data_IF_411196512846
#
_entry.id   IF_411196512846
#
_cell.length_a   1.000
_cell.length_b   1.000
_cell.length_c   1.000
_cell.angle_alpha   90.00
_cell.angle_beta   90.00
_cell.angle_gamma   90.00
#
_symmetry.space_group_name_H-M   'P 1'
#
loop_
_entity.id
_entity.type
_entity.pdbx_description
1 polymer ?
#
# COMPACT_ATOMS: atom_id res chain seq x y z
N UNK A 1 -55.37 -7.39 7.77
CA UNK A 1 -55.61 -6.52 6.96
C UNK A 1 -54.10 -6.19 5.89
N UNK A 2 -53.77 -6.72 5.35
CA UNK A 2 -52.15 -6.60 4.24
C UNK A 2 -51.52 -5.31 4.20
N UNK A 3 -50.33 -5.24 5.10
CA UNK A 3 -50.43 -3.37 4.50
C UNK A 3 -50.04 -3.28 3.36
N UNK A 4 -50.37 -2.32 2.75
CA UNK A 4 -50.29 -1.94 1.40
C UNK A 4 -48.90 -2.23 0.30
N UNK A 5 -47.76 -2.30 0.98
CA UNK A 5 -46.56 -2.14 -0.21
C UNK A 5 -45.28 -3.16 0.77
N UNK A 6 -45.32 -4.75 0.53
CA UNK A 6 -44.56 -5.59 1.00
C UNK A 6 -43.12 -5.38 -0.13
N UNK A 7 -42.22 -5.50 0.40
CA UNK A 7 -40.90 -5.74 -0.85
C UNK A 7 -41.06 -6.81 -2.07
N UNK A 8 -42.08 -7.12 -2.08
CA UNK A 8 -42.53 -8.70 -3.16
C UNK A 8 -43.59 -7.81 -3.62
N UNK A 9 -44.76 -7.14 -3.11
CA UNK A 9 -45.33 -6.53 -4.44
C UNK A 9 -44.82 -5.03 -5.22
N UNK A 10 -43.78 -4.89 -4.06
CA UNK A 10 -43.01 -3.39 -5.62
C UNK A 10 -42.41 -4.50 -6.23
N UNK A 11 -41.69 -5.22 -6.21
CA UNK A 11 -40.72 -5.90 -7.15
C UNK A 11 -41.59 -6.98 -7.97
N UNK A 12 -42.89 -7.07 -8.23
CA UNK A 12 -43.31 -7.81 -8.77
C UNK A 12 -44.28 -6.80 -9.55
N UNK A 13 -44.65 -5.63 -8.93
CA UNK A 13 -45.33 -4.57 -9.32
C UNK A 13 -44.63 -3.86 -11.15
N UNK A 14 -43.53 -3.67 -10.42
CA UNK A 14 -42.49 -3.86 -12.40
C UNK A 14 -42.71 -4.53 -13.10
N UNK A 15 -43.49 -5.46 -12.55
CA UNK A 15 -43.54 -6.62 -14.20
C UNK A 15 -44.82 -6.43 -14.33
N UNK A 16 -46.28 -5.85 -13.78
CA UNK A 16 -47.30 -5.73 -14.03
C UNK A 16 -47.90 -5.30 -15.34
N UNK A 17 -48.39 -6.36 -16.58
CA UNK A 17 -48.80 -5.94 -18.32
C UNK A 17 -49.59 -6.69 -18.21
N UNK A 18 -51.01 -6.57 -19.52
CA UNK A 18 -52.40 -6.53 -19.60
C UNK A 18 -52.37 -8.43 -19.50
N UNK A 19 -51.29 -9.08 -18.88
CA UNK A 19 -51.63 -10.81 -18.86
C UNK A 19 -51.02 -11.50 -17.95
N UNK A 20 -50.48 -10.49 -17.03
CA UNK A 20 -49.90 -10.65 -15.54
C UNK A 20 -50.25 -9.83 -14.39
N UNK A 21 -50.82 -9.88 -13.54
CA UNK A 21 -51.56 -8.91 -12.57
C UNK A 21 -50.83 -9.45 -11.38
N UNK A 22 -49.69 -9.16 -10.28
CA UNK A 22 -49.47 -9.76 -9.27
C UNK A 22 -50.51 -10.41 -8.45
N UNK A 23 -50.38 -11.54 -7.89
CA UNK A 23 -51.44 -12.03 -7.01
C UNK A 23 -50.89 -12.37 -5.65
N UNK A 24 -51.07 -11.49 -4.43
CA UNK A 24 -50.46 -11.65 -3.12
C UNK A 24 -50.99 -12.48 -2.21
N UNK A 25 -51.99 -13.75 -2.91
CA UNK A 25 -52.85 -14.89 -2.13
C UNK A 25 -51.93 -16.06 -2.84
N UNK A 26 -51.10 -16.03 -3.71
CA UNK A 26 -49.77 -17.18 -4.20
C UNK A 26 -48.87 -17.10 -3.26
N UNK A 27 -48.69 -18.04 -3.48
CA UNK A 27 -46.80 -18.65 -2.97
C UNK A 27 -45.51 -17.88 -3.79
N UNK A 28 -44.89 -16.58 -3.00
CA UNK A 28 -44.15 -15.72 -4.36
C UNK A 28 -43.19 -16.94 -5.38
N UNK A 29 -42.73 -17.95 -4.85
CA UNK A 29 -42.02 -18.76 -6.00
C UNK A 29 -42.89 -19.39 -7.14
N UNK A 30 -44.23 -19.73 -6.53
CA UNK A 30 -45.34 -20.39 -7.21
C UNK A 30 -45.24 -18.54 -8.48
N UNK A 31 -45.73 -17.47 -7.62
CA UNK A 31 -46.07 -16.50 -8.39
C UNK A 31 -44.67 -15.95 -9.26
N UNK A 32 -43.28 -16.04 -9.40
CA UNK A 32 -42.50 -15.42 -9.82
C UNK A 32 -42.67 -16.70 -11.24
N UNK A 33 -42.44 -17.87 -10.80
CA UNK A 33 -42.39 -19.18 -11.74
C UNK A 33 -44.04 -18.54 -13.08
N UNK A 34 -44.90 -18.20 -12.46
CA UNK A 34 -46.28 -17.48 -13.01
C UNK A 34 -45.31 -16.53 -13.96
N UNK A 35 -44.63 -15.69 -13.57
CA UNK A 35 -43.73 -14.32 -14.32
C UNK A 35 -42.97 -14.90 -15.57
N UNK A 36 -41.83 -15.74 -15.24
CA UNK A 36 -41.39 -16.17 -16.24
C UNK A 36 -42.36 -16.44 -17.52
N UNK A 37 -43.24 -17.60 -17.20
CA UNK A 37 -43.72 -18.26 -18.01
C UNK A 37 -44.71 -17.44 -19.05
N UNK A 38 -45.79 -16.27 -18.30
CA UNK A 38 -46.38 -15.32 -18.99
C UNK A 38 -45.30 -13.87 -19.67
N UNK A 39 -44.00 -14.12 -19.42
CA UNK A 39 -43.21 -12.81 -20.20
C UNK A 39 -42.69 -13.73 -20.58
N UNK A 40 -42.48 -15.20 -20.68
CA UNK A 40 -42.13 -15.88 -21.89
C UNK A 40 -40.42 -15.79 -21.80
N UNK A 41 -40.25 -15.60 -20.54
CA UNK A 41 -38.44 -15.79 -20.15
C UNK A 41 -37.79 -16.65 -20.37
N UNK A 42 -36.58 -16.43 -21.34
CA UNK A 42 -35.78 -17.47 -21.65
C UNK A 42 -34.44 -17.93 -20.26
N UNK A 43 -33.48 -18.57 -19.95
CA UNK A 43 -32.95 -19.11 -18.98
C UNK A 43 -31.93 -17.97 -18.39
N UNK A 44 -31.66 -17.04 -19.65
CA UNK A 44 -30.51 -16.19 -19.02
C UNK A 44 -31.28 -14.97 -18.09
N UNK A 45 -32.92 -14.53 -18.54
CA UNK A 45 -33.47 -13.64 -18.42
C UNK A 45 -34.23 -14.27 -16.58
N UNK A 46 -34.48 -15.53 -16.56
CA UNK A 46 -35.26 -15.94 -15.52
C UNK A 46 -33.59 -16.01 -14.54
N UNK A 47 -32.50 -16.39 -14.78
CA UNK A 47 -31.32 -16.34 -14.05
C UNK A 47 -31.03 -14.65 -13.24
N UNK A 48 -30.93 -13.78 -14.13
CA UNK A 48 -31.02 -12.39 -13.67
C UNK A 48 -32.24 -11.87 -12.85
N UNK A 49 -33.38 -12.42 -13.04
CA UNK A 49 -34.29 -11.65 -11.97
C UNK A 49 -34.83 -12.21 -11.20
N UNK A 50 -34.68 -13.90 -10.98
CA UNK A 50 -34.41 -14.94 -9.86
C UNK A 50 -33.33 -14.24 -8.94
N UNK A 51 -32.17 -13.99 -8.75
CA UNK A 51 -31.38 -13.25 -7.93
C UNK A 51 -31.53 -12.11 -7.03
N UNK A 52 -32.89 -11.41 -7.97
CA UNK A 52 -33.45 -10.08 -7.43
C UNK A 52 -34.58 -11.01 -6.35
N UNK A 53 -35.27 -11.21 -6.75
CA UNK A 53 -36.48 -12.23 -6.50
C UNK A 53 -36.55 -12.89 -4.73
N UNK A 54 -35.21 -13.60 -5.26
CA UNK A 54 -34.70 -14.07 -4.04
C UNK A 54 -34.21 -13.09 -2.56
N UNK A 55 -33.71 -12.20 -3.33
CA UNK A 55 -33.18 -11.35 -2.28
C UNK A 55 -34.49 -10.35 -1.55
N UNK A 56 -35.40 -10.22 -2.27
CA UNK A 56 -36.74 -9.64 -2.02
C UNK A 56 -37.46 -10.70 -1.34
N UNK A 57 -37.45 -12.03 -1.45
CA UNK A 57 -38.53 -12.79 -1.20
C UNK A 57 -37.99 -12.99 0.55
N UNK A 58 -36.30 -12.93 0.60
CA UNK A 58 -35.95 -13.35 1.91
C UNK A 58 -35.82 -12.21 2.87
N UNK A 59 -35.96 -10.55 2.60
CA UNK A 59 -36.38 -9.29 3.36
C UNK A 59 -37.82 -9.30 3.30
N UNK A 60 -38.62 -10.11 2.82
CA UNK A 60 -40.28 -10.48 3.41
C UNK A 60 -40.38 -11.10 4.56
N UNK A 61 -39.57 -12.28 4.34
CA UNK A 61 -39.98 -13.40 5.24
C UNK A 61 -38.94 -12.89 6.68
N UNK A 62 -38.54 -12.20 7.20
CA UNK A 62 -37.84 -11.59 8.15
C UNK A 62 -38.26 -10.14 8.14
N UNK A 63 -38.99 -9.36 8.36
CA UNK A 63 -39.52 -8.06 8.79
C UNK A 63 -38.26 -7.18 10.27
N UNK A 64 -37.50 -8.50 10.81
CA UNK A 64 -37.02 -7.85 11.59
C UNK A 64 -35.50 -8.00 11.00
N UNK A 65 -34.84 -7.05 10.20
CA UNK A 65 -33.63 -6.70 9.81
C UNK A 65 -32.43 -7.03 10.82
N UNK A 66 -31.27 -7.80 10.23
CA UNK A 66 -29.96 -7.56 10.42
C UNK A 66 -29.21 -8.39 10.58
N UNK A 67 -29.50 -9.63 10.63
CA UNK A 67 -28.82 -10.95 11.65
C UNK A 67 -28.40 -12.46 10.32
N UNK A 68 -29.27 -12.51 9.81
CA UNK A 68 -29.19 -13.70 8.92
C UNK A 68 -28.26 -13.63 7.53
N UNK A 69 -28.11 -12.73 6.55
CA UNK A 69 -27.30 -12.59 5.70
C UNK A 69 -26.14 -13.25 5.83
N UNK A 70 -25.93 -12.28 6.86
CA UNK A 70 -24.45 -12.70 7.58
C UNK A 70 -23.80 -14.45 7.59
N UNK A 71 -24.97 -15.31 7.63
CA UNK A 71 -24.08 -16.44 7.84
C UNK A 71 -24.21 -17.46 6.78
N UNK A 72 -24.90 -16.91 5.44
CA UNK A 72 -25.48 -18.02 4.14
C UNK A 72 -23.76 -18.58 3.69
N UNK A 73 -22.93 -17.47 3.23
CA UNK A 73 -21.71 -18.12 3.12
C UNK A 73 -20.76 -19.42 4.23
N UNK A 74 -21.15 -19.00 4.98
CA UNK A 74 -20.27 -19.74 6.44
C UNK A 74 -20.89 -21.27 6.71
N UNK A 75 -22.34 -20.63 6.95
CA UNK A 75 -23.08 -21.97 6.48
C UNK A 75 -23.01 -22.76 5.66
N UNK A 76 -22.96 -22.06 4.55
CA UNK A 76 -22.79 -23.15 3.12
C UNK A 76 -21.09 -23.78 3.12
N UNK A 77 -20.34 -23.12 3.80
CA UNK A 77 -19.17 -23.64 3.86
C UNK A 77 -18.79 -25.34 4.54
N UNK A 78 -19.83 -25.05 5.58
CA UNK A 78 -19.50 -25.77 6.92
C UNK A 78 -20.96 -27.27 6.59
N UNK A 79 -21.87 -26.94 5.56
CA UNK A 79 -23.11 -27.99 6.17
C UNK A 79 -22.29 -28.59 4.38
N UNK A 80 -21.33 -28.04 3.46
CA UNK A 80 -20.55 -28.96 2.66
C UNK A 80 -19.54 -30.00 3.58
N UNK A 81 -19.65 -29.81 4.79
CA UNK A 81 -18.91 -30.85 5.58
C UNK A 81 -19.55 -31.91 6.60
N UNK A 82 -20.90 -31.76 6.64
CA UNK A 82 -21.85 -32.19 7.48
C UNK A 82 -21.46 -33.92 7.54
N UNK A 83 -21.37 -34.82 8.43
CA UNK A 83 -21.15 -36.09 8.17
C UNK A 83 -21.63 -36.30 9.46
N UNK A 84 -21.40 -37.80 9.54
CA UNK A 84 -21.70 -38.86 10.84
C UNK A 84 -21.43 -38.58 12.21
N UNK A 85 -20.88 -38.11 12.82
CA UNK A 85 -19.70 -37.46 13.88
C UNK A 85 -19.91 -35.47 13.83
N UNK A 86 -20.06 -35.09 12.88
CA UNK A 86 -20.36 -33.53 12.81
C UNK A 86 -21.00 -32.77 12.30
N UNK A 87 -22.28 -32.20 13.08
CA UNK A 87 -23.08 -31.41 12.38
C UNK A 87 -22.86 -29.89 12.93
N UNK A 88 -22.91 -29.07 11.80
CA UNK A 88 -22.79 -27.80 11.99
C UNK A 88 -23.35 -26.89 13.14
N UNK A 89 -22.46 -26.10 13.81
CA UNK A 89 -23.42 -25.81 14.92
C UNK A 89 -23.27 -24.07 14.70
N UNK A 90 -23.98 -23.30 14.58
CA UNK A 90 -24.58 -21.96 14.53
C UNK A 90 -24.25 -21.15 15.39
N UNK A 91 -24.17 -21.88 17.14
CA UNK A 91 -24.13 -20.64 17.63
C UNK A 91 -22.80 -21.08 18.34
N UNK A 92 -21.74 -21.59 17.77
CA UNK A 92 -20.19 -21.42 18.04
C UNK A 92 -19.48 -20.65 17.52
N UNK A 93 -18.25 -20.00 17.91
CA UNK A 93 -17.51 -18.67 17.33
C UNK A 93 -17.22 -19.58 15.84
N UNK A 94 -17.27 -19.13 14.79
CA UNK A 94 -16.94 -19.42 13.44
C UNK A 94 -15.39 -20.29 13.67
N UNK A 95 -14.53 -19.69 14.21
CA UNK A 95 -13.17 -20.02 14.06
C UNK A 95 -12.73 -21.34 15.30
N UNK A 96 -13.91 -21.46 16.17
CA UNK A 96 -13.60 -22.80 17.02
C UNK A 96 -14.91 -23.69 16.37
N UNK A 97 -15.75 -23.34 16.04
CA UNK A 97 -16.23 -24.47 14.83
C UNK A 97 -15.43 -25.03 13.22
N UNK A 98 -15.05 -23.96 13.11
CA UNK A 98 -13.62 -24.56 12.18
C UNK A 98 -12.72 -25.67 12.55
N UNK A 99 -11.75 -24.96 14.10
CA UNK A 99 -10.94 -26.47 14.58
C UNK A 99 -11.82 -27.74 14.83
N UNK A 100 -13.25 -27.43 15.65
CA UNK A 100 -14.24 -28.71 15.74
C UNK A 100 -13.79 -29.52 14.32
N UNK A 101 -14.71 -29.20 13.47
CA UNK A 101 -14.47 -29.78 11.63
C UNK A 101 -13.19 -29.94 11.64
N UNK A 102 -12.22 -29.47 11.66
CA UNK A 102 -10.48 -30.46 11.43
C UNK A 102 -10.10 -31.46 12.96
N UNK A 103 -10.71 -31.31 13.53
CA UNK A 103 -10.88 -32.29 14.62
C UNK A 103 -11.27 -33.35 14.16
N UNK A 104 -12.67 -33.49 13.86
CA UNK A 104 -13.77 -34.18 13.61
C UNK A 104 -13.00 -35.05 12.42
N UNK A 105 -13.12 -34.17 11.34
CA UNK A 105 -12.17 -34.79 10.26
C UNK A 105 -11.00 -35.13 10.11
N UNK A 106 -10.45 -35.29 11.19
CA UNK A 106 -9.19 -35.49 11.53
C UNK A 106 -8.11 -35.06 10.34
N UNK A 107 -8.09 -33.49 10.07
CA UNK A 107 -7.67 -33.10 9.06
C UNK A 107 -6.25 -32.91 9.76
N UNK A 108 -4.83 -32.98 8.30
CA UNK A 108 -3.32 -32.86 8.85
C UNK A 108 -2.82 -31.82 8.29
N UNK A 109 -2.11 -31.01 8.45
CA UNK A 109 -1.27 -29.50 8.44
C UNK A 109 -1.86 -29.25 7.08
N UNK A 110 -1.59 -29.69 5.82
CA UNK A 110 -1.93 -29.52 4.27
C UNK A 110 -3.23 -29.52 3.75
N UNK A 111 -4.05 -30.07 4.95
CA UNK A 111 -5.58 -30.02 4.59
C UNK A 111 -6.43 -28.87 4.96
N UNK A 112 -5.75 -28.73 6.52
CA UNK A 112 -6.48 -27.43 6.73
C UNK A 112 -6.13 -26.23 6.38
N UNK A 113 -4.30 -26.19 6.34
CA UNK A 113 -4.11 -24.75 5.20
C UNK A 113 -5.32 -24.90 4.09
N UNK A 114 -5.23 -25.73 3.27
CA UNK A 114 -6.02 -25.73 1.77
C UNK A 114 -7.63 -25.21 2.25
N UNK A 115 -8.34 -25.60 3.45
CA UNK A 115 -9.83 -25.24 3.62
C UNK A 115 -9.74 -24.00 4.20
N UNK A 116 -8.34 -23.55 4.88
CA UNK A 116 -8.54 -22.75 6.08
C UNK A 116 -8.62 -20.69 5.25
N UNK A 117 -7.99 -21.42 3.86
CA UNK A 117 -8.08 -19.92 3.29
C UNK A 117 -9.62 -20.04 2.09
N UNK A 118 -10.68 -21.43 1.89
CA UNK A 118 -11.64 -21.05 2.05
C UNK A 118 -13.04 -20.57 3.27
N UNK A 119 -12.27 -20.96 4.50
CA UNK A 119 -13.24 -20.55 5.50
C UNK A 119 -12.47 -19.02 6.23
N UNK A 120 -11.88 -18.44 6.03
CA UNK A 120 -11.45 -17.47 5.79
C UNK A 120 -12.11 -16.26 4.66
N UNK A 121 -12.09 -16.58 3.51
CA UNK A 121 -13.13 -16.07 2.20
C UNK A 121 -14.34 -15.85 3.11
N UNK A 122 -15.27 -17.00 3.68
CA UNK A 122 -16.37 -16.84 4.12
C UNK A 122 -16.34 -16.04 5.31
N UNK A 123 -15.31 -16.27 6.24
CA UNK A 123 -15.46 -14.60 6.92
C UNK A 123 -15.34 -13.90 6.79
N UNK A 124 -14.52 -13.39 5.65
CA UNK A 124 -13.95 -12.02 5.55
C UNK A 124 -15.17 -11.20 4.31
N UNK A 125 -16.01 -12.60 3.58
CA UNK A 125 -17.41 -11.66 3.44
C UNK A 125 -18.53 -11.22 4.44
N UNK A 126 -18.05 -11.69 5.47
CA UNK A 126 -18.92 -11.61 7.27
C UNK A 126 -18.83 -9.88 7.55
N UNK A 127 -17.44 -9.89 7.62
CA UNK A 127 -16.89 -8.45 8.25
C UNK A 127 -17.07 -7.71 6.95
N UNK A 128 -17.16 -7.38 5.73
CA UNK A 128 -17.23 -6.32 4.31
C UNK A 128 -19.33 -5.84 4.62
N UNK A 129 -20.06 -6.58 5.40
CA UNK A 129 -21.13 -6.13 5.65
C UNK A 129 -21.17 -5.46 6.35
N UNK A 130 -20.46 -5.48 7.45
CA UNK A 130 -20.91 -4.48 8.69
C UNK A 130 -20.13 -3.53 9.19
N UNK A 131 -19.57 -2.66 7.29
CA UNK A 131 -19.27 -1.23 7.67
C UNK A 131 -17.93 -0.62 8.60
N UNK A 132 -17.34 -2.12 9.57
CA UNK A 132 -16.46 -1.55 9.79
C UNK A 132 -15.62 -1.31 9.37
N UNK A 133 -15.04 0.06 9.95
CA UNK A 133 -13.66 0.82 9.78
C UNK A 133 -12.63 0.14 9.76
N UNK A 134 -11.77 0.40 8.97
CA UNK A 134 -10.49 -0.20 9.15
C UNK A 134 -9.38 0.01 9.96
N UNK A 135 -9.25 -1.10 11.38
CA UNK A 135 -8.31 -1.35 11.86
C UNK A 135 -6.64 -0.78 12.11
N UNK A 136 -6.23 0.58 12.87
CA UNK A 136 -4.83 0.86 12.54
C UNK A 136 -3.67 -0.28 11.54
N UNK A 137 -3.96 -1.25 12.01
CA UNK A 137 -2.90 -2.77 11.46
C UNK A 137 -3.31 -2.56 10.08
N UNK A 138 -4.98 -3.01 9.76
CA UNK A 138 -5.08 -2.66 8.22
C UNK A 138 -4.72 -1.39 7.30
N UNK A 139 -5.52 -0.46 8.22
CA UNK A 139 -4.74 1.03 7.47
C UNK A 139 -3.27 0.63 7.27
N UNK A 140 -1.93 0.66 8.36
CA UNK A 140 -0.89 0.81 7.64
C UNK A 140 -0.60 -0.15 6.72
N UNK A 141 -0.70 -1.81 6.87
CA UNK A 141 -0.92 -2.59 5.83
C UNK A 141 -1.06 -2.14 4.44
N UNK A 142 -2.30 -1.41 4.28
CA UNK A 142 -2.56 -1.11 2.83
C UNK A 142 -1.17 0.40 2.30
N UNK A 143 -1.23 1.18 3.28
CA UNK A 143 -0.54 2.40 3.48
C UNK A 143 1.11 2.03 3.13
N UNK A 144 1.61 1.12 3.56
CA UNK A 144 2.86 0.17 3.21
C UNK A 144 3.21 -0.39 1.63
N UNK A 145 1.71 -0.75 1.12
CA UNK A 145 2.10 -1.26 -0.15
C UNK A 145 1.14 0.01 -1.37
N UNK A 146 1.03 1.08 -0.99
CA UNK A 146 0.62 2.25 -1.48
C UNK A 146 1.79 2.22 -2.13
N UNK A 147 1.25 3.02 -3.85
CA UNK A 147 2.09 2.81 -4.81
C UNK A 147 1.22 3.91 -6.25
N UNK A 148 2.22 4.07 -7.34
CA UNK A 148 1.45 4.87 -8.46
C UNK A 148 0.09 3.99 -8.40
N UNK A 149 -0.13 3.06 -8.89
CA UNK A 149 -1.60 2.55 -8.90
C UNK A 149 -2.75 2.22 -8.10
N UNK A 150 -2.22 2.40 -6.66
CA UNK A 150 -3.01 2.09 -5.85
C UNK A 150 -2.67 2.79 -4.49
N UNK A 151 -3.87 3.54 -4.16
CA UNK A 151 -4.25 4.32 -2.99
C UNK A 151 -5.21 4.30 -2.41
N UNK A 152 -5.48 3.20 -1.01
CA UNK A 152 -5.72 2.85 -0.49
C UNK A 152 -7.33 3.91 -0.17
N UNK A 153 -8.43 3.37 -0.64
CA UNK A 153 -9.93 3.97 -0.18
C UNK A 153 -10.50 3.41 1.28
N UNK A 154 -10.49 4.23 1.91
CA UNK A 154 -11.18 4.09 3.63
C UNK A 154 -12.40 4.01 3.62
N UNK A 155 -13.05 4.03 2.56
CA UNK A 155 -14.65 3.92 2.15
C UNK A 155 -14.81 2.89 1.81
N UNK A 156 -14.15 2.07 0.73
CA UNK A 156 -14.20 0.61 0.52
C UNK A 156 -14.08 -0.20 1.30
N UNK A 157 -14.64 -1.54 1.62
CA UNK A 157 -14.59 -2.78 1.50
C UNK A 157 -12.87 -3.08 1.75
N UNK A 158 -12.30 -3.35 2.81
CA UNK A 158 -10.89 -4.11 3.55
C UNK A 158 -10.53 -5.28 2.26
N UNK A 159 -11.59 -5.79 2.16
CA UNK A 159 -11.14 -6.95 1.66
C UNK A 159 -11.13 -6.56 -0.53
N UNK A 160 -12.33 -5.82 -0.90
CA UNK A 160 -12.39 -5.08 -2.43
C UNK A 160 -10.69 -4.51 -2.61
N UNK A 161 -10.25 -3.55 -0.98
CA UNK A 161 -8.67 -3.15 -1.65
C UNK A 161 -8.38 -4.08 -2.06
N UNK A 162 -7.97 -4.84 -0.93
CA UNK A 162 -6.40 -6.07 -1.20
C UNK A 162 -6.79 -7.04 -2.25
N UNK A 163 -7.88 -7.02 -2.67
CA UNK A 163 -8.29 -7.82 -4.63
C UNK A 163 -7.62 -6.34 -5.53
N UNK A 164 -7.74 -5.56 -5.05
CA UNK A 164 -7.88 -4.44 -6.31
C UNK A 164 -6.26 -4.44 -6.28
N UNK A 165 -5.59 -4.51 -4.70
CA UNK A 165 -4.01 -4.17 -4.79
C UNK A 165 -3.73 -5.33 -5.66
N UNK A 166 -3.84 -6.34 -5.46
CA UNK A 166 -3.15 -7.99 -5.49
C UNK A 166 -3.85 -7.48 -7.38
N UNK A 167 -4.83 -7.37 -7.63
CA UNK A 167 -4.44 -7.17 -9.05
C UNK A 167 -3.65 -6.28 -9.62
N UNK A 168 -3.86 -5.13 -8.94
CA UNK A 168 -2.64 -4.25 -9.55
C UNK A 168 -1.29 -4.53 -9.40
N UNK A 169 -0.88 -4.88 -8.36
CA UNK A 169 0.82 -5.65 -8.27
C UNK A 169 1.45 -6.80 -9.11
N UNK A 170 0.07 -7.89 -9.71
CA UNK A 170 0.52 -8.69 -10.44
C UNK A 170 1.18 -10.21 -9.74
N UNK A 171 0.99 -10.15 -8.22
CA UNK A 171 1.88 -10.34 -7.58
C UNK A 171 1.84 -12.01 -7.72
N UNK A 172 3.22 -13.00 -8.31
CA UNK A 172 3.04 -14.39 -8.65
C UNK A 172 2.65 -14.76 -6.85
N UNK A 173 2.37 -15.95 -7.67
CA UNK A 173 1.85 -17.04 -6.52
C UNK A 173 2.38 -17.30 -4.94
N UNK A 174 3.83 -16.95 -5.08
CA UNK A 174 4.57 -16.94 -3.58
C UNK A 174 4.80 -15.55 -2.86
N UNK A 175 4.60 -14.61 -3.79
CA UNK A 175 4.42 -13.18 -3.36
C UNK A 175 3.07 -13.03 -2.62
N UNK A 176 1.84 -13.68 -3.31
CA UNK A 176 0.57 -13.01 -3.32
C UNK A 176 0.41 -14.51 -1.74
N UNK A 177 0.72 -15.31 -1.79
CA UNK A 177 0.74 -16.09 -0.45
C UNK A 177 1.25 -15.65 0.75
N UNK A 178 2.33 -14.81 0.80
CA UNK A 178 2.74 -14.22 1.76
C UNK A 178 2.19 -13.30 1.91
N UNK A 179 1.84 -12.27 0.70
CA UNK A 179 1.11 -10.75 1.30
C UNK A 179 -0.33 -10.95 1.94
N UNK A 180 -0.99 -12.29 1.53
CA UNK A 180 -2.02 -12.66 1.66
C UNK A 180 -2.06 -12.60 3.57
N UNK A 181 -1.03 -13.33 3.64
CA UNK A 181 -0.70 -13.86 5.11
C UNK A 181 -0.58 -12.74 6.22
N UNK A 182 0.10 -11.38 5.95
CA UNK A 182 0.57 -9.88 6.04
C UNK A 182 -0.84 -9.26 6.27
N UNK A 183 -1.67 -9.36 5.22
CA UNK A 183 -3.43 -9.11 5.37
C UNK A 183 -4.27 -9.54 6.61
N UNK A 184 -3.72 -11.50 6.67
CA UNK A 184 -4.93 -11.38 7.18
C UNK A 184 -4.64 -11.40 9.07
N UNK A 185 -3.38 -11.38 9.29
CA UNK A 185 -2.64 -11.07 10.57
C UNK A 185 -3.01 -9.68 10.90
N UNK A 186 -2.73 -8.59 10.19
CA UNK A 186 -3.36 -6.90 9.89
C UNK A 186 -4.90 -7.37 10.51
N UNK A 187 -5.66 -7.75 9.52
CA UNK A 187 -7.29 -7.70 10.06
C UNK A 187 -7.42 -8.84 11.32
N UNK A 188 -6.95 -9.67 11.83
CA UNK A 188 -6.90 -10.71 12.80
C UNK A 188 -6.23 -9.63 14.09
N UNK A 189 -5.15 -8.75 14.09
CA UNK A 189 -4.83 -7.65 15.07
C UNK A 189 -5.96 -7.03 15.31
N UNK A 190 -6.45 -6.23 14.13
CA UNK A 190 -7.77 -5.39 14.06
C UNK A 190 -8.69 -5.84 14.73
N UNK A 191 -8.73 -6.99 15.12
CA UNK A 191 -10.01 -7.78 14.86
C UNK A 191 -10.04 -7.95 16.79
N UNK A 192 -8.69 -8.53 17.21
CA UNK A 192 -8.68 -8.71 18.93
C UNK A 192 -8.76 -7.36 19.68
N UNK A 193 -7.77 -6.32 19.33
CA UNK A 193 -8.08 -4.90 20.11
C UNK A 193 -9.30 -4.75 19.98
N UNK A 194 -10.34 -4.89 19.08
CA UNK A 194 -11.73 -4.58 18.89
C UNK A 194 -12.49 -5.48 19.97
N UNK A 195 -11.76 -6.78 19.91
CA UNK A 195 -12.35 -7.68 20.83
C UNK A 195 -11.97 -7.51 22.42
N UNK A 196 -10.43 -6.80 22.68
CA UNK A 196 -9.69 -6.90 24.07
C UNK A 196 -10.43 -5.88 25.15
N UNK A 197 -11.24 -4.40 24.18
CA UNK A 197 -12.03 -3.68 24.79
C UNK A 197 -13.89 -4.38 25.64
N UNK A 198 -13.68 -5.62 25.17
CA UNK A 198 -14.82 -6.41 26.46
C UNK A 198 -14.46 -7.58 26.74
N UNK A 199 -12.93 -7.89 26.87
CA UNK A 199 -12.40 -9.35 28.12
C UNK A 199 -11.28 -8.90 28.20
N UNK A 200 -10.76 -9.06 29.46
CA UNK A 200 -9.48 -8.67 30.46
C UNK A 200 -8.36 -9.82 29.50
N UNK A 201 -7.17 -9.39 29.31
CA UNK A 201 -6.14 -9.91 28.69
C UNK A 201 -5.16 -11.15 29.40
N UNK A 202 -4.66 -12.24 28.83
CA UNK A 202 -4.03 -13.29 29.40
C UNK A 202 -2.39 -12.89 28.89
N UNK A 203 -1.32 -13.06 29.01
CA UNK A 203 -0.53 -12.47 28.28
C UNK A 203 0.70 -13.74 27.85
N UNK A 204 1.12 -14.56 27.44
CA UNK A 204 1.84 -14.79 26.70
C UNK A 204 3.14 -14.81 26.08
N UNK A 205 4.64 -14.44 26.47
CA UNK A 205 5.39 -13.63 25.44
C UNK A 205 5.85 -14.78 24.10
N UNK A 206 5.61 -14.08 22.76
CA UNK A 206 6.07 -14.48 21.75
C UNK A 206 7.50 -14.16 21.45
N UNK A 207 8.62 -15.55 21.14
CA UNK A 207 10.08 -15.26 21.16
C UNK A 207 10.47 -14.46 20.23
N UNK A 208 11.80 -14.68 20.27
CA UNK A 208 12.39 -13.30 19.87
C UNK A 208 12.79 -13.38 18.17
N UNK A 209 12.10 -12.95 17.26
CA UNK A 209 11.87 -12.71 16.07
C UNK A 209 12.68 -11.47 15.60
N UNK A 210 13.89 -11.78 14.80
CA UNK A 210 14.85 -10.38 14.58
C UNK A 210 14.37 -9.53 14.23
N UNK A 211 13.89 -8.10 15.02
CA UNK A 211 13.38 -6.86 14.86
C UNK A 211 14.36 -6.47 13.87
N UNK A 212 13.32 -6.61 12.61
CA UNK A 212 13.98 -5.87 11.41
C UNK A 212 14.31 -4.41 11.91
N UNK A 213 15.20 -4.05 11.96
CA UNK A 213 15.80 -2.37 12.19
C UNK A 213 15.63 -1.40 11.31
N UNK A 214 14.70 -0.75 11.50
CA UNK A 214 14.72 0.43 10.33
C UNK A 214 15.55 1.91 11.14
N UNK A 215 16.76 1.53 10.61
CA UNK A 215 17.60 2.82 10.55
C UNK A 215 16.94 4.26 10.58
N UNK A 216 16.48 4.45 9.78
CA UNK A 216 15.70 5.81 9.63
C UNK A 216 15.04 6.42 10.51
N UNK A 217 13.83 5.37 11.14
CA UNK A 217 12.72 5.39 11.86
C UNK A 217 13.71 5.34 13.61
N UNK A 218 14.47 4.53 13.67
CA UNK A 218 15.44 4.36 15.10
C UNK A 218 16.15 6.05 14.66
N UNK A 219 16.57 6.22 13.95
CA UNK A 219 17.17 7.48 14.28
C UNK A 219 16.03 8.47 14.50
N UNK A 220 15.26 8.71 13.66
CA UNK A 220 14.21 9.77 13.84
C UNK A 220 14.07 9.95 15.42
N UNK A 221 12.92 8.52 15.94
CA UNK A 221 12.36 8.34 17.19
C UNK A 221 13.70 8.75 18.61
N UNK A 222 15.04 8.73 18.21
CA UNK A 222 15.78 9.46 18.98
C UNK A 222 16.31 10.48 19.05
N UNK A 223 15.29 11.26 18.28
CA UNK A 223 15.22 12.78 18.32
C UNK A 223 13.78 13.49 18.68
N UNK A 224 12.86 12.64 19.31
CA UNK A 224 12.11 12.83 19.94
C UNK A 224 12.42 14.10 20.59
N UNK A 225 11.29 15.04 20.79
CA UNK A 225 11.77 16.52 21.74
C UNK A 225 10.37 17.15 21.86
N UNK A 226 10.07 18.59 22.18
CA UNK A 226 9.09 18.97 22.78
C UNK A 226 8.77 19.43 21.72
N UNK A 227 7.50 19.16 20.99
CA UNK A 227 6.98 19.70 19.40
C UNK A 227 7.31 18.72 18.18
N UNK A 228 8.55 17.69 18.42
CA UNK A 228 8.65 16.57 17.81
C UNK A 228 8.57 15.33 18.29
N UNK A 229 7.54 14.31 17.71
CA UNK A 229 7.38 12.72 17.92
C UNK A 229 7.35 12.69 16.47
N UNK A 230 7.51 11.44 16.63
CA UNK A 230 8.20 10.27 14.78
C UNK A 230 7.08 9.94 14.82
N UNK A 231 6.11 9.93 13.75
CA UNK A 231 4.64 9.71 13.34
C UNK A 231 4.70 8.33 12.29
N UNK A 232 5.32 8.00 11.80
CA UNK A 232 5.69 7.04 11.13
C UNK A 232 5.73 7.03 9.71
N UNK A 233 5.79 8.37 9.27
CA UNK A 233 5.59 9.05 8.10
C UNK A 233 7.11 9.01 6.99
N UNK A 234 7.26 9.43 5.78
CA UNK A 234 8.43 9.66 4.92
C UNK A 234 9.41 10.44 5.82
N UNK A 235 10.77 9.64 5.76
CA UNK A 235 11.89 10.07 6.48
C UNK A 235 12.63 11.87 6.58
N UNK A 236 12.39 11.82 5.12
CA UNK A 236 12.70 13.33 4.57
C UNK A 236 11.40 14.07 5.28
N UNK A 237 10.38 13.97 5.28
CA UNK A 237 8.89 14.76 5.63
C UNK A 237 9.33 14.97 7.23
N UNK A 238 9.74 13.42 8.10
CA UNK A 238 9.64 13.85 9.32
C UNK A 238 10.98 14.24 9.98
N UNK A 239 12.25 14.60 9.15
CA UNK A 239 13.30 15.53 8.95
C UNK A 239 13.26 16.68 9.24
N UNK A 240 12.50 16.93 7.94
CA UNK A 240 11.82 18.50 8.07
C UNK A 240 10.96 18.91 9.14
N UNK A 241 9.99 18.30 9.64
CA UNK A 241 9.07 18.43 10.90
C UNK A 241 10.14 18.47 11.66
N UNK A 242 11.07 17.48 12.33
CA UNK A 242 12.41 18.02 13.04
C UNK A 242 12.92 19.29 12.87
N UNK A 243 13.22 19.56 12.07
CA UNK A 243 14.29 20.61 11.11
C UNK A 243 13.39 22.13 12.12
N UNK A 244 12.12 22.44 11.41
CA UNK A 244 11.01 23.58 11.61
C UNK A 244 10.90 23.55 13.15
N UNK A 245 10.71 22.70 13.77
CA UNK A 245 10.75 22.47 15.48
C UNK A 245 12.18 22.91 16.33
N UNK A 246 13.41 22.74 15.92
CA UNK A 246 14.11 23.23 16.09
C UNK A 246 14.85 24.40 15.66
N UNK A 247 14.00 25.00 14.51
CA UNK A 247 14.41 26.18 13.80
C UNK A 247 13.59 27.14 15.04
N UNK A 248 12.56 26.78 15.57
CA UNK A 248 11.41 27.17 16.11
C UNK A 248 12.51 27.86 17.64
N UNK A 249 12.91 26.46 18.42
CA UNK A 249 13.53 26.57 19.13
C UNK A 249 14.82 27.39 19.27
N UNK A 250 15.87 27.00 18.31
CA UNK A 250 16.87 27.91 18.02
C UNK A 250 16.45 29.65 17.95
N UNK A 251 15.50 30.12 17.23
CA UNK A 251 14.93 31.55 17.44
C UNK A 251 14.28 31.74 18.64
N UNK A 252 14.25 31.03 19.61
CA UNK A 252 13.76 31.55 20.48
C UNK A 252 14.53 31.44 21.59
N UNK A 253 15.40 31.48 21.61
CA UNK A 253 16.96 31.17 22.24
C UNK A 253 18.11 32.68 21.75
N UNK A 254 18.04 32.53 20.82
CA UNK A 254 18.60 33.59 20.03
C UNK A 254 17.60 34.79 19.38
N UNK A 255 16.60 35.17 20.11
CA UNK A 255 15.81 36.44 20.58
C UNK A 255 16.40 37.77 19.30
N UNK A 256 17.77 38.04 20.35
CA UNK A 256 18.68 38.97 20.40
C UNK A 256 19.80 39.18 19.23
N UNK A 257 19.97 38.18 18.94
CA UNK A 257 20.73 37.99 17.35
C UNK A 257 20.09 37.55 16.24
N UNK A 258 18.68 37.79 15.88
CA UNK A 258 18.05 37.90 14.67
C UNK A 258 18.07 38.12 13.27
N UNK A 259 19.11 39.00 13.52
CA UNK A 259 19.71 39.81 12.65
C UNK A 259 20.92 39.44 11.77
N UNK A 260 22.16 38.70 12.75
CA UNK A 260 23.06 38.68 11.69
C UNK A 260 23.77 37.01 11.52
N UNK A 261 22.68 36.08 11.99
CA UNK A 261 22.69 34.59 11.83
C UNK A 261 21.79 33.91 11.13
N UNK A 262 22.16 33.10 10.18
CA UNK A 262 21.64 32.73 9.64
C UNK A 262 21.73 30.92 10.56
N UNK A 263 20.63 30.74 10.89
CA UNK A 263 20.38 29.50 11.69
C UNK A 263 21.01 28.16 10.92
N UNK A 264 20.71 28.04 9.47
CA UNK A 264 20.89 26.99 8.73
C UNK A 264 22.96 26.56 8.20
N UNK A 265 23.22 27.83 9.40
CA UNK A 265 24.85 27.27 9.27
C UNK A 265 25.23 27.54 10.83
N UNK A 266 24.46 27.62 11.99
CA UNK A 266 24.77 26.39 12.87
C UNK A 266 25.44 25.58 13.19
N UNK A 267 25.84 25.46 13.96
CA UNK A 267 26.84 24.26 14.25
C UNK A 267 25.93 22.79 14.44
N UNK A 268 24.93 23.32 15.33
CA UNK A 268 23.68 22.10 15.70
C UNK A 268 22.83 21.79 14.35
N UNK A 269 22.28 22.84 13.64
CA UNK A 269 21.61 22.45 12.13
C UNK A 269 22.57 21.96 11.42
N UNK A 270 23.64 22.14 11.19
CA UNK A 270 24.90 21.09 10.26
C UNK A 270 25.07 19.90 10.64
N UNK A 271 25.48 19.85 12.30
CA UNK A 271 25.31 18.40 12.49
C UNK A 271 24.42 17.52 12.41
N UNK A 272 23.14 18.27 12.76
CA UNK A 272 21.59 17.32 13.01
C UNK A 272 21.37 17.17 11.05
N UNK A 273 21.75 17.65 10.43
CA UNK A 273 21.84 17.49 8.83
C UNK A 273 22.72 16.57 8.10
N UNK A 274 24.22 16.68 8.64
CA UNK A 274 25.08 15.63 8.59
C UNK A 274 25.13 14.04 9.09
N UNK A 275 24.45 14.42 10.67
CA UNK A 275 23.80 13.03 11.17
C UNK A 275 22.45 12.07 9.81
N UNK A 276 21.49 12.60 10.03
CA UNK A 276 20.65 12.58 9.24
C UNK A 276 21.31 12.07 7.80
N UNK A 277 21.70 12.82 7.24
CA UNK A 277 21.94 12.01 5.42
C UNK A 277 23.20 10.92 5.92
N UNK A 278 24.15 11.19 6.60
CA UNK A 278 24.70 10.09 6.89
C UNK A 278 23.89 8.69 7.36
N UNK A 279 22.94 8.45 7.94
CA UNK A 279 22.01 7.39 8.08
C UNK A 279 21.39 6.65 7.17
N UNK A 280 20.81 7.90 5.90
CA UNK A 280 20.27 8.12 5.12
C UNK A 280 21.77 7.17 3.96
N UNK A 281 22.83 7.62 3.85
CA UNK A 281 23.65 7.08 2.96
C UNK A 281 24.28 5.53 3.93
N UNK A 282 24.36 5.11 5.01
CA UNK A 282 24.73 4.02 5.62
C UNK A 282 23.33 3.20 5.01
N UNK A 283 21.88 3.38 5.21
CA UNK A 283 20.95 2.56 4.46
C UNK A 283 21.38 2.44 3.23
N UNK A 284 21.61 3.37 2.05
CA UNK A 284 21.92 2.80 1.20
C UNK A 284 23.12 1.86 0.71
N UNK A 285 24.31 1.73 1.78
CA UNK A 285 25.12 0.81 1.51
C UNK A 285 24.61 -0.26 2.13
N UNK A 286 24.01 -0.14 3.37
CA UNK A 286 23.15 -1.81 3.40
C UNK A 286 22.61 -2.42 2.14
N UNK A 287 21.70 -1.28 1.63
CA UNK A 287 20.91 -1.82 0.45
C UNK A 287 22.74 -2.97 -0.59
N UNK A 288 23.45 -1.77 -0.76
CA UNK A 288 24.02 -1.93 -1.95
C UNK A 288 24.63 -3.14 -1.44
N UNK A 289 25.22 -3.42 -0.15
CA UNK A 289 26.15 -4.76 0.27
C UNK A 289 25.35 -5.95 0.08
N UNK A 290 23.73 -5.71 0.33
CA UNK A 290 22.64 -7.33 -0.34
C UNK A 290 22.86 -7.48 -1.74
N UNK A 291 22.76 -6.06 -2.83
CA UNK A 291 22.89 -6.41 -4.22
C UNK A 291 24.27 -6.98 -4.22
N UNK A 292 25.39 -6.68 -3.61
CA UNK A 292 26.64 -7.15 -4.02
C UNK A 292 27.03 -8.44 -3.35
N UNK A 293 26.10 -8.96 -2.25
CA UNK A 293 26.03 -10.32 -1.57
C UNK A 293 25.32 -11.42 -2.71
N UNK A 294 24.21 -10.52 -3.42
CA UNK A 294 23.59 -11.99 -4.22
C UNK A 294 23.94 -11.71 -5.56
N UNK A 295 25.18 -10.93 -5.81
CA UNK A 295 25.72 -10.37 -7.43
C UNK A 295 26.48 -10.97 -7.50
N UNK A 296 27.51 -11.46 -6.37
CA UNK A 296 29.35 -10.88 -6.08
C UNK A 296 29.59 -9.59 -6.94
N UNK A 297 29.14 -8.55 -7.21
CA UNK A 297 29.83 -7.24 -8.06
C UNK A 297 29.88 -6.90 -6.90
N UNK A 298 30.75 -5.69 -7.34
CA UNK A 298 31.04 -4.59 -6.53
C UNK A 298 30.25 -3.37 -6.61
N UNK A 299 30.14 -2.43 -5.54
CA UNK A 299 29.03 -1.73 -5.45
C UNK A 299 28.30 -0.85 -6.16
N UNK A 300 29.71 -0.67 -7.32
CA UNK A 300 29.59 0.63 -8.79
C UNK A 300 28.91 -0.45 -9.84
N UNK A 301 29.93 -1.49 -10.11
CA UNK A 301 28.94 -2.64 -10.86
C UNK A 301 27.75 -2.63 -11.03
N UNK A 302 26.71 -3.02 -9.61
CA UNK A 302 25.58 -3.00 -9.40
C UNK A 302 25.07 -1.64 -10.30
N UNK A 303 25.32 -0.60 -10.04
CA UNK A 303 24.97 0.90 -10.01
C UNK A 303 24.74 0.86 -11.79
N UNK A 304 26.03 0.37 -12.41
CA UNK A 304 26.37 0.20 -13.92
C UNK A 304 25.48 -1.09 -14.62
N UNK A 305 25.11 -1.84 -13.99
CA UNK A 305 24.15 -3.52 -14.27
C UNK A 305 23.14 -2.53 -14.30
N UNK A 306 22.53 -1.81 -13.02
CA UNK A 306 21.07 -1.52 -13.08
C UNK A 306 20.54 0.10 -14.01
N UNK A 307 21.58 0.64 -14.92
CA UNK A 307 21.67 2.02 -15.19
C UNK A 307 22.33 1.88 -16.63
N UNK A 308 23.00 1.26 -16.88
CA UNK A 308 24.02 1.23 -18.04
C UNK A 308 23.82 -0.12 -19.04
N UNK A 309 24.85 -0.65 -19.80
CA UNK A 309 24.06 -1.08 -20.93
C UNK A 309 24.52 -2.64 -20.95
N UNK A 310 24.67 -2.92 -19.30
CA UNK A 310 25.21 -4.72 -19.31
C UNK A 310 26.22 -4.84 -19.51
N UNK A 311 27.85 -3.85 -19.12
CA UNK A 311 28.99 -4.41 -19.26
C UNK A 311 29.74 -4.62 -17.77
N UNK A 312 29.71 -5.88 -17.79
CA UNK A 312 30.37 -6.90 -16.34
C UNK A 312 31.33 -6.42 -15.56
N UNK A 313 32.27 -6.00 -16.94
CA UNK A 313 33.86 -5.75 -15.84
C UNK A 313 34.15 -4.09 -16.37
N UNK A 314 33.21 -3.05 -15.55
CA UNK A 314 33.56 -1.66 -15.71
C UNK A 314 34.74 -1.18 -14.30
N UNK A 315 35.78 -0.89 -14.52
CA UNK A 315 36.04 -0.58 -13.52
C UNK A 315 35.52 1.18 -12.98
N UNK A 316 36.33 1.59 -11.48
CA UNK A 316 35.72 2.88 -10.85
C UNK A 316 35.61 4.10 -12.03
N UNK A 317 36.31 4.30 -12.73
CA UNK A 317 36.95 5.63 -13.33
C UNK A 317 35.59 5.53 -14.66
N UNK A 318 35.62 4.28 -15.02
CA UNK A 318 34.45 4.18 -16.27
C UNK A 318 33.04 4.48 -15.91
N UNK A 319 32.71 3.42 -14.43
CA UNK A 319 31.69 3.66 -13.76
C UNK A 319 31.29 5.01 -13.26
N UNK A 320 32.38 5.96 -12.99
CA UNK A 320 31.89 7.38 -12.98
C UNK A 320 31.52 8.49 -14.10
N UNK A 321 32.16 7.68 -15.14
CA UNK A 321 31.77 8.51 -16.55
C UNK A 321 30.01 8.27 -16.82
N UNK A 322 29.91 6.84 -16.75
CA UNK A 322 28.19 6.28 -16.79
C UNK A 322 27.41 6.79 -16.13
N UNK A 323 27.49 6.36 -14.77
CA UNK A 323 26.65 7.06 -13.33
C UNK A 323 26.40 8.56 -13.68
N UNK A 324 27.76 9.51 -14.16
CA UNK A 324 27.52 11.06 -14.12
C UNK A 324 26.52 11.14 -15.62
N UNK A 325 25.66 10.61 -16.17
CA UNK A 325 24.84 10.49 -17.15
C UNK A 325 23.24 9.66 -16.25
N UNK A 326 23.27 9.59 -14.84
CA UNK A 326 22.48 9.26 -14.75
C UNK A 326 22.05 10.10 -13.64
N UNK A 327 20.97 10.04 -13.84
CA UNK A 327 19.87 11.02 -12.69
C UNK A 327 18.90 10.94 -12.07
N UNK A 328 19.23 10.23 -10.56
CA UNK A 328 18.08 9.75 -10.02
C UNK A 328 17.83 10.43 -8.64
N UNK A 329 16.97 10.33 -7.87
CA UNK A 329 16.52 10.51 -6.43
C UNK A 329 17.04 9.81 -5.32
N UNK A 330 18.23 9.43 -4.88
CA UNK A 330 18.05 8.46 -3.93
C UNK A 330 17.18 7.90 -2.93
N UNK A 331 16.30 8.79 -2.82
CA UNK A 331 15.60 8.44 -1.90
C UNK A 331 14.02 7.57 -2.78
N UNK A 332 13.80 8.09 -3.99
CA UNK A 332 13.06 7.13 -5.02
C UNK A 332 14.18 6.11 -4.89
N UNK A 333 15.23 5.68 -5.40
CA UNK A 333 15.89 4.67 -5.15
C UNK A 333 15.66 3.70 -4.12
N UNK A 334 15.72 4.47 -2.98
CA UNK A 334 15.92 3.90 -1.56
C UNK A 334 14.24 2.79 -1.65
N UNK A 335 13.44 3.35 -1.58
CA UNK A 335 11.87 3.14 -1.73
C UNK A 335 11.91 2.11 -3.15
N UNK A 336 12.27 2.22 -3.88
CA UNK A 336 12.00 0.78 -4.95
C UNK A 336 12.79 0.10 -5.06
N UNK A 337 13.84 -0.13 -4.38
CA UNK A 337 14.64 -1.21 -4.03
C UNK A 337 14.75 -2.43 -2.73
N UNK A 338 14.41 -1.45 -1.52
CA UNK A 338 14.55 -1.94 0.10
C UNK A 338 13.69 -3.10 -0.07
N UNK A 339 12.17 -2.72 -0.32
CA UNK A 339 11.39 -4.02 0.04
C UNK A 339 11.82 -4.88 -0.97
N UNK A 340 12.31 -4.88 -2.64
CA UNK A 340 12.20 -6.12 -3.38
C UNK A 340 13.74 -6.63 -2.51
N UNK A 341 15.03 -6.22 -2.60
CA UNK A 341 15.54 -6.78 -1.72
C UNK A 341 15.91 -7.28 -0.35
N UNK A 342 14.42 -7.40 0.28
CA UNK A 342 14.15 -8.28 1.12
C UNK A 342 13.74 -9.64 1.07
N UNK A 343 13.18 -9.63 -0.23
CA UNK A 343 12.76 -10.61 -0.71
C UNK A 343 13.07 -11.27 -2.36
N UNK A 344 14.25 -10.97 -2.56
CA UNK A 344 14.63 -10.88 -4.11
C UNK A 344 14.38 -12.42 -5.25
N UNK A 345 13.71 -11.51 -6.12
CA UNK A 345 13.12 -12.58 -7.19
C UNK A 345 14.18 -13.74 -7.40
N UNK A 346 14.95 -13.91 -7.76
CA UNK A 346 16.25 -14.67 -7.61
C UNK A 346 17.46 -14.67 -6.83
N UNK A 347 18.17 -15.39 -6.95
CA UNK A 347 19.68 -15.67 -6.53
C UNK A 347 20.80 -15.20 -7.36
N UNK A 348 19.83 -16.17 -8.99
CA UNK A 348 20.69 -15.55 -10.12
C UNK A 348 21.02 -14.05 -10.28
N UNK A 349 22.16 -13.97 -10.44
CA UNK A 349 22.89 -12.25 -10.37
C UNK A 349 22.87 -11.73 -11.81
N UNK A 350 22.86 -12.33 -13.11
CA UNK A 350 22.03 -11.90 -14.23
C UNK A 350 20.49 -11.66 -14.33
N UNK A 351 19.98 -12.57 -13.96
CA UNK A 351 18.47 -12.68 -13.71
C UNK A 351 17.75 -11.72 -12.81
N UNK A 352 18.40 -11.32 -11.37
CA UNK A 352 18.07 -10.07 -10.82
C UNK A 352 18.18 -8.64 -11.69
N UNK A 353 19.86 -9.04 -12.31
CA UNK A 353 19.70 -7.12 -12.82
C UNK A 353 19.08 -7.03 -13.83
N UNK A 354 18.85 -8.14 -14.63
CA UNK A 354 17.44 -7.89 -15.54
C UNK A 354 16.18 -7.55 -15.17
N UNK A 355 15.28 -8.16 -13.98
CA UNK A 355 14.57 -8.32 -13.40
C UNK A 355 13.90 -6.52 -12.91
N UNK A 356 15.44 -6.01 -12.39
CA UNK A 356 15.48 -5.01 -11.73
C UNK A 356 15.64 -3.75 -12.33
N UNK A 357 16.72 -3.81 -13.39
CA UNK A 357 16.45 -2.77 -14.49
C UNK A 357 15.92 -2.29 -14.96
N UNK A 358 14.46 -2.63 -15.18
CA UNK A 358 13.04 -1.85 -15.20
C UNK A 358 12.97 -0.70 -14.45
N UNK A 359 12.99 -1.32 -12.98
CA UNK A 359 12.85 -0.32 -12.31
C UNK A 359 13.69 0.87 -12.00
N UNK A 360 14.94 -0.15 -11.45
CA UNK A 360 15.97 1.90 -12.33
C UNK A 360 15.47 2.69 -12.91
N UNK A 361 15.40 2.30 -14.09
CA UNK A 361 15.18 3.26 -15.22
C UNK A 361 14.08 4.17 -15.21
N UNK A 362 12.49 2.80 -14.60
CA UNK A 362 11.38 3.66 -14.24
C UNK A 362 11.63 5.38 -13.04
N UNK A 363 12.82 5.07 -12.33
CA UNK A 363 13.13 5.89 -11.19
C UNK A 363 13.68 7.02 -11.44
N UNK A 364 14.62 7.06 -13.25
CA UNK A 364 15.67 7.88 -13.78
C UNK A 364 14.80 8.95 -14.17
N UNK A 365 15.62 10.38 -13.91
CA UNK A 365 14.56 11.40 -14.53
C UNK A 365 15.90 11.67 -15.96
N UNK A 366 14.71 12.00 -16.61
CA UNK A 366 15.53 12.38 -18.13
C UNK A 366 16.45 13.58 -18.19
N UNK A 367 16.71 14.09 -17.67
CA UNK A 367 17.76 14.91 -17.17
C UNK A 367 18.13 15.69 -15.58
N UNK A 368 19.30 16.64 -15.41
CA UNK A 368 19.49 16.88 -14.21
C UNK A 368 18.53 17.85 -13.58
N UNK A 369 17.99 18.78 -14.54
CA UNK A 369 16.87 19.69 -14.23
C UNK A 369 15.88 19.76 -13.92
N UNK A 370 14.85 18.35 -14.22
CA UNK A 370 13.74 17.83 -13.87
C UNK A 370 14.07 16.76 -12.65
N UNK A 371 15.53 16.27 -12.23
CA UNK A 371 15.90 15.87 -11.37
C UNK A 371 15.48 17.23 -10.32
N UNK A 372 15.98 17.94 -10.30
CA UNK A 372 16.49 19.10 -9.44
C UNK A 372 15.14 19.96 -9.21
N UNK A 373 14.30 19.80 -9.82
CA UNK A 373 13.08 20.24 -9.35
C UNK A 373 11.94 19.60 -8.88
N UNK A 374 12.22 18.04 -8.94
CA UNK A 374 11.59 16.78 -8.47
C UNK A 374 11.71 16.85 -7.22
N UNK A 375 13.07 17.08 -6.81
CA UNK A 375 13.59 16.86 -5.43
C UNK A 375 13.46 17.97 -4.73
N UNK A 376 13.15 19.00 -5.16
CA UNK A 376 13.32 20.21 -4.38
C UNK A 376 11.34 20.47 -4.29
N UNK A 377 10.46 20.12 -4.89
CA UNK A 377 9.19 19.68 -4.83
C UNK A 377 8.95 19.15 -3.49
N UNK A 378 9.38 18.10 -3.57
CA UNK A 378 9.39 16.76 -2.97
C UNK A 378 9.44 16.87 -1.59
N UNK A 379 10.53 17.98 -1.49
CA UNK A 379 11.78 17.99 -0.03
C UNK A 379 12.61 16.51 -0.30
N UNK A 380 12.84 15.93 -1.48
CA UNK A 380 13.81 15.03 -1.09
C UNK A 380 15.28 15.00 -1.79
N UNK A 381 15.69 16.11 -1.43
CA UNK A 381 17.13 16.63 -1.44
C UNK A 381 17.98 15.69 -0.57
N UNK A 382 19.27 15.15 -1.51
CA UNK A 382 20.51 14.64 -0.81
C UNK A 382 21.60 15.79 -1.29
N UNK A 383 22.27 16.51 0.05
CA UNK A 383 23.34 17.37 -0.41
C UNK A 383 24.42 16.46 -0.26
N UNK A 384 25.42 17.16 -1.78
CA UNK A 384 26.63 16.54 -2.54
C UNK A 384 27.60 16.80 -0.97
N UNK A 385 27.48 17.65 -0.41
CA UNK A 385 28.27 17.91 0.75
C UNK A 385 28.76 17.24 1.89
N UNK A 386 27.67 16.32 2.20
CA UNK A 386 27.48 15.50 2.93
C UNK A 386 27.79 13.98 2.92
N UNK A 387 28.20 13.68 1.54
CA UNK A 387 27.97 12.22 0.77
C UNK A 387 30.01 12.41 1.48
N UNK A 388 29.96 10.78 1.37
CA UNK A 388 31.71 10.37 1.36
C UNK A 388 32.02 10.91 0.30
N UNK A 389 33.37 11.34 0.32
CA UNK A 389 34.18 12.20 -0.96
C UNK A 389 34.25 10.71 -2.66
N UNK A 390 34.44 9.81 -1.74
CA UNK A 390 34.85 8.57 -2.44
C UNK A 390 34.00 7.40 -2.31
N UNK A 391 33.15 7.48 -1.83
CA UNK A 391 31.81 6.85 -1.71
C UNK A 391 31.18 6.72 -2.72
N UNK A 392 30.55 5.00 -2.43
CA UNK A 392 29.52 4.80 -4.11
C UNK A 392 28.28 5.86 -4.36
N UNK A 393 28.03 6.21 -3.43
CA UNK A 393 26.56 7.50 -3.19
C UNK A 393 27.10 8.30 -4.10
N UNK A 394 28.41 8.77 -3.80
CA UNK A 394 28.78 9.97 -4.43
C UNK A 394 29.12 9.35 -6.37
N UNK A 395 28.66 8.25 -6.57
CA UNK A 395 28.77 8.02 -8.13
C UNK A 395 27.74 8.65 -8.53
N UNK A 396 26.23 8.40 -7.90
CA UNK A 396 24.49 8.93 -8.28
C UNK A 396 24.78 10.14 -7.76
N UNK A 397 25.17 10.75 -7.09
CA UNK A 397 25.07 12.54 -6.89
C UNK A 397 25.40 13.36 -7.85
N UNK A 398 24.69 14.22 -8.16
CA UNK A 398 24.28 15.27 -9.03
C UNK A 398 24.94 16.66 -8.46
N UNK A 399 25.69 17.30 -9.28
CA UNK A 399 25.99 18.34 -8.25
C UNK A 399 24.87 19.71 -8.62
N UNK A 400 23.42 19.63 -8.36
CA UNK A 400 21.97 19.71 -8.76
C UNK A 400 22.42 22.04 -8.47
N UNK A 401 23.28 22.22 -7.33
CA UNK A 401 23.86 23.36 -6.99
C UNK A 401 24.80 24.18 -7.87
N UNK A 402 25.09 23.34 -8.24
CA UNK A 402 26.42 23.99 -9.35
C UNK A 402 25.96 24.28 -11.11
N UNK A 403 24.76 23.45 -11.15
CA UNK A 403 24.23 23.18 -12.30
C UNK A 403 22.55 24.51 -12.31
N UNK A 404 22.91 25.06 -11.12
CA UNK A 404 21.61 25.81 -11.08
C UNK A 404 22.15 27.04 -10.37
N UNK A 405 22.79 27.74 -10.91
CA UNK A 405 22.76 29.52 -10.54
C UNK A 405 21.78 29.45 -11.06
N UNK A 406 20.54 30.41 -10.81
CA UNK A 406 19.35 30.66 -10.89
C UNK A 406 18.37 29.43 -11.06
N UNK A 407 18.30 28.08 -10.10
CA UNK A 407 17.51 27.33 -9.86
C UNK A 407 16.33 28.23 -9.02
N UNK A 408 16.05 29.21 -8.64
CA UNK A 408 14.81 29.75 -8.13
C UNK A 408 14.06 30.61 -9.28
N UNK A 409 14.57 31.02 -10.55
CA UNK A 409 14.42 31.66 -11.57
C UNK A 409 13.42 30.07 -12.39
N UNK A 410 14.53 29.17 -12.68
CA UNK A 410 13.73 28.07 -13.57
C UNK A 410 12.55 27.47 -12.33
N UNK A 411 13.09 26.96 -11.49
CA UNK A 411 11.68 26.44 -10.31
C UNK A 411 10.27 27.85 -10.52
N UNK A 412 10.77 29.20 -10.68
CA UNK A 412 9.74 30.31 -10.54
C UNK A 412 8.97 30.35 -12.28
N UNK A 413 10.30 29.82 -13.27
CA UNK A 413 9.41 29.67 -14.74
C UNK A 413 8.57 28.16 -14.58
N UNK A 414 9.14 27.62 -14.02
CA UNK A 414 8.60 25.96 -13.89
C UNK A 414 6.89 26.41 -13.60
N UNK A 415 6.67 26.61 -11.98
CA UNK A 415 6.00 26.81 -11.68
C UNK A 415 4.70 28.06 -11.88
N UNK A 416 5.31 28.82 -12.86
CA UNK A 416 4.33 29.61 -13.25
C UNK A 416 3.86 28.93 -14.46
N UNK A 417 4.68 27.77 -15.35
CA UNK A 417 4.25 27.59 -16.39
C UNK A 417 3.41 26.13 -16.26
N UNK A 418 3.81 25.45 -15.34
CA UNK A 418 2.33 24.57 -14.57
C UNK A 418 1.32 24.52 -13.84
N UNK A 419 1.37 25.75 -13.62
CA UNK A 419 -0.15 26.50 -13.15
C UNK A 419 -0.82 25.48 -11.90
N UNK A 420 -2.15 25.27 -12.78
CA UNK A 420 -3.04 24.47 -11.72
C UNK A 420 -2.55 23.10 -11.82
N UNK A 421 -1.77 22.52 -12.97
CA UNK A 421 -1.33 21.27 -12.56
C UNK A 421 -0.53 20.59 -11.50
N UNK A 422 0.48 21.45 -11.53
CA UNK A 422 1.02 21.22 -10.39
C UNK A 422 0.49 21.69 -9.08
N UNK A 423 -0.75 22.52 -9.02
CA UNK A 423 -1.62 22.39 -7.11
C UNK A 423 -2.10 21.31 -7.74
N UNK A 424 -2.95 20.61 -8.22
CA UNK A 424 -3.46 19.30 -8.40
C UNK A 424 -2.19 18.05 -7.86
N UNK A 425 -1.06 18.18 -9.01
CA UNK A 425 0.06 17.00 -8.47
C UNK A 425 0.59 17.28 -6.96
N UNK A 426 0.97 18.41 -6.95
CA UNK A 426 0.93 18.28 -5.28
C UNK A 426 -0.23 17.88 -4.22
N UNK A 427 -1.37 18.17 -4.29
CA UNK A 427 -2.18 17.57 -3.38
C UNK A 427 -2.25 16.05 -3.57
N UNK A 428 -2.26 15.21 -4.64
CA UNK A 428 -1.99 13.73 -5.01
C UNK A 428 -0.47 13.48 -4.33
N UNK A 429 0.59 14.47 -4.21
CA UNK A 429 1.80 13.87 -4.14
C UNK A 429 3.09 13.90 -4.92
N UNK A 430 3.70 13.20 -4.26
CA UNK A 430 5.30 12.91 -5.23
C UNK A 430 5.00 12.17 -6.39
N UNK A 431 4.52 11.52 -6.71
CA UNK A 431 4.19 10.55 -7.72
C UNK A 431 3.37 11.20 -8.75
N UNK A 432 2.46 12.20 -8.58
CA UNK A 432 1.76 13.12 -9.20
C UNK A 432 2.79 14.18 -9.79
N UNK A 433 3.21 14.48 -8.94
CA UNK A 433 4.44 15.49 -9.26
C UNK A 433 5.67 14.96 -10.66
N UNK A 434 6.22 13.57 -9.95
CA UNK A 434 6.85 12.80 -11.31
C UNK A 434 5.94 12.72 -12.61
N UNK A 435 5.25 12.33 -12.44
CA UNK A 435 4.18 11.90 -13.98
C UNK A 435 3.89 13.39 -14.46
N UNK A 436 3.59 14.36 -13.48
CA UNK A 436 3.31 15.79 -14.52
C UNK A 436 4.78 16.48 -14.92
N UNK A 437 6.13 16.04 -14.25
CA UNK A 437 7.64 16.51 -14.83
C UNK A 437 7.34 15.64 -15.83
N UNK A 438 7.27 14.34 -16.08
CA UNK A 438 7.37 13.52 -17.14
C UNK A 438 6.43 13.25 -18.40
N UNK A 439 5.22 14.26 -18.11
CA UNK A 439 4.25 14.07 -18.66
C UNK A 439 4.25 15.10 -20.27
N UNK A 440 5.15 15.95 -20.56
CA UNK A 440 5.35 16.58 -21.92
C UNK A 440 7.18 17.39 -21.51
N UNK A 441 7.70 17.80 -22.40
CA UNK A 441 8.66 18.73 -22.62
C UNK A 441 8.29 20.16 -21.67
N UNK A 442 8.87 20.53 -21.29
CA UNK A 442 8.70 21.68 -19.95
C UNK A 442 9.72 23.12 -20.45
N UNK A 443 9.11 24.41 -21.39
CA UNK A 443 10.30 24.69 -21.85
C UNK A 443 10.94 25.56 -20.75
N UNK A 444 10.83 25.44 -19.62
CA UNK A 444 11.04 26.31 -18.38
C UNK A 444 12.51 25.20 -17.89
N UNK A 445 12.52 23.46 -18.56
CA UNK A 445 13.31 22.61 -18.34
C UNK A 445 14.01 22.28 -19.64
N UNK A 446 13.84 22.33 -20.71
CA UNK A 446 14.34 22.30 -22.29
C UNK A 446 15.63 22.89 -22.37
N UNK A 447 15.90 24.14 -22.59
CA UNK A 447 17.02 25.37 -22.47
C UNK A 447 17.87 25.20 -20.78
N UNK A 448 19.39 24.21 -21.28
CA UNK A 448 20.17 23.97 -20.69
C UNK A 448 21.07 22.73 -20.17
#
# INVERSE_FOLDING_TARGET
>A
MSTPNGPLQEFFSQFNFQRYTYNPHKPPLEEFERLCQERQWGPSKIRKHKAAFLLVFEREQDPRGGLAASNVLLQEFFSQFNFQGYTHDSHKPPLEEFKRLCQARKWGPSKIRKHETAFLHAIGSEQDLRGGLAGPNVIEFFRKYEYQRFTYDLDAPIQSEFQRLVGLRGWGKANLSKVTRRFNRAVALDAREQSVYSASESTDPEGPGMQEVDLLADWLKKQECRGYRYQGGLPELEFKKLVDVKRKEWKQAHRELEHCLSWKHSLEFESLRIKFYGVVEKVFNILLDRFCQITGFTPWQVLVGLYGEGQESVGKNAAKTILKKVFVNIFDFLDAFQEILKNPPTTDRQELLRLLKPRAIEVQFPNKMMLGVYSALTNRVFPVSVAKADGTLALLLNFIKRVLKGFGGVMRRFKKEAGDELRAAKKEGRVAIRSLLLSREWDSLSHL
#
